data_IF_482460297259
#
_entry.id   IF_482460297259
#
_cell.length_a   1.000
_cell.length_b   1.000
_cell.length_c   1.000
_cell.angle_alpha   90.00
_cell.angle_beta   90.00
_cell.angle_gamma   90.00
#
_symmetry.space_group_name_H-M   'P 1'
#
loop_
_entity.id
_entity.type
_entity.pdbx_description
1 polymer ?
#
# COMPACT_ATOMS: atom_id res chain seq x y z
N UNK A 1 4.05 -14.14 4.19
CA UNK A 1 4.50 -12.54 4.65
C UNK A 1 5.39 -12.06 3.61
N UNK A 2 5.30 -11.19 3.57
CA UNK A 2 6.00 -9.84 2.57
C UNK A 2 5.86 -8.41 3.57
N UNK A 3 6.93 -7.94 3.07
CA UNK A 3 6.64 -6.17 3.52
C UNK A 3 6.52 -5.46 2.20
N UNK A 4 5.91 -4.25 2.84
CA UNK A 4 5.37 -3.41 1.96
C UNK A 4 6.09 -2.20 2.04
N UNK A 5 6.67 -1.32 1.63
CA UNK A 5 7.06 0.15 1.41
C UNK A 5 6.63 1.10 1.09
N UNK A 6 6.12 2.32 1.67
CA UNK A 6 5.85 3.67 1.02
C UNK A 6 6.69 3.88 -0.42
N UNK A 7 7.98 3.93 -0.54
CA UNK A 7 8.85 3.88 -0.90
C UNK A 7 8.58 3.04 -2.37
N UNK A 8 8.22 2.51 -2.04
CA UNK A 8 7.86 1.10 -3.48
C UNK A 8 6.81 1.35 -4.13
N UNK A 9 5.47 1.31 -3.01
CA UNK A 9 4.55 2.00 -3.89
C UNK A 9 4.80 3.31 -4.75
N UNK A 10 5.51 4.28 -4.40
CA UNK A 10 6.17 5.39 -5.34
C UNK A 10 6.34 5.26 -6.45
N UNK A 11 7.63 4.46 -5.81
CA UNK A 11 8.05 3.73 -7.21
C UNK A 11 7.77 3.33 -8.22
N UNK A 12 6.80 2.24 -7.95
CA UNK A 12 5.70 1.77 -8.75
C UNK A 12 4.76 2.13 -9.08
N UNK A 13 4.47 3.01 -8.57
CA UNK A 13 2.42 3.76 -9.10
C UNK A 13 2.12 3.96 -10.46
N UNK A 14 2.76 4.33 -10.92
CA UNK A 14 2.23 4.20 -12.87
C UNK A 14 2.04 2.82 -13.05
N UNK A 15 2.68 1.88 -12.70
CA UNK A 15 2.30 0.44 -12.76
C UNK A 15 1.90 0.00 -12.45
N UNK A 16 1.31 -0.25 -10.81
CA UNK A 16 0.21 -0.35 -10.13
C UNK A 16 -0.80 0.20 -10.46
N UNK A 17 -1.13 1.68 -11.11
CA UNK A 17 -2.32 2.28 -11.64
C UNK A 17 -2.83 1.18 -12.98
N UNK A 18 -1.70 1.45 -14.08
CA UNK A 18 -2.02 0.28 -15.32
C UNK A 18 -2.51 -1.00 -15.01
N UNK A 19 -1.80 -1.62 -13.63
CA UNK A 19 -2.14 -3.03 -13.65
C UNK A 19 -3.67 -3.17 -13.54
N UNK A 20 -3.83 -1.77 -12.56
CA UNK A 20 -5.49 -1.99 -11.91
C UNK A 20 -6.58 -1.43 -12.48
N UNK A 21 -6.07 -0.56 -13.62
CA UNK A 21 -7.49 -0.32 -14.67
C UNK A 21 -6.93 0.07 -15.97
N UNK A 22 -5.83 -0.94 -16.77
CA UNK A 22 -5.94 -1.53 -17.82
C UNK A 22 -6.05 -3.03 -18.43
N UNK A 23 -7.22 -2.87 -19.02
CA UNK A 23 -7.42 -4.73 -19.25
C UNK A 23 -7.85 -4.59 -20.70
N UNK A 24 -7.61 -6.05 -21.26
CA UNK A 24 -8.33 -6.36 -22.90
C UNK A 24 -7.70 -5.13 -23.71
N UNK A 25 -6.83 -4.11 -23.56
CA UNK A 25 -6.72 -3.36 -24.54
C UNK A 25 -6.98 -1.89 -24.18
N UNK A 26 -7.97 -1.82 -23.28
CA UNK A 26 -8.52 -0.39 -23.17
C UNK A 26 -8.59 -0.04 -21.51
N UNK A 27 -8.64 1.37 -20.90
CA UNK A 27 -8.51 2.01 -19.77
C UNK A 27 -10.27 1.54 -18.89
N UNK A 28 -10.56 1.01 -17.80
CA UNK A 28 -11.53 0.44 -17.30
C UNK A 28 -12.35 2.09 -16.65
N UNK A 29 -13.62 1.79 -16.52
CA UNK A 29 -13.71 3.14 -15.46
C UNK A 29 -13.90 4.46 -16.81
N UNK A 30 -13.11 4.75 -18.01
CA UNK A 30 -13.47 5.98 -18.61
C UNK A 30 -11.65 6.15 -18.86
N UNK A 31 -12.09 7.46 -19.64
CA UNK A 31 -10.81 7.90 -20.15
C UNK A 31 -9.74 8.53 -19.08
N UNK A 32 -10.51 8.76 -17.76
CA UNK A 32 -9.39 10.07 -16.64
C UNK A 32 -8.53 8.88 -16.01
N UNK A 33 -8.89 7.70 -16.50
CA UNK A 33 -7.54 6.89 -15.51
C UNK A 33 -6.70 6.64 -16.64
N UNK A 34 -6.42 6.90 -17.90
CA UNK A 34 -5.89 6.97 -18.98
C UNK A 34 -5.12 8.09 -18.39
N UNK A 35 -5.72 9.43 -18.22
CA UNK A 35 -4.97 10.66 -17.99
C UNK A 35 -3.80 11.04 -17.11
N UNK A 36 -4.27 10.13 -15.69
CA UNK A 36 -3.85 9.57 -14.30
C UNK A 36 -2.44 9.31 -14.98
N UNK A 37 -2.34 7.95 -15.90
CA UNK A 37 -1.95 7.19 -16.28
C UNK A 37 -0.16 8.14 -17.05
N UNK A 38 -0.80 8.70 -17.64
CA UNK A 38 -0.25 9.43 -18.78
C UNK A 38 0.95 10.41 -17.88
N UNK A 39 -0.14 11.12 -16.96
CA UNK A 39 0.25 12.39 -15.72
C UNK A 39 1.68 11.24 -14.89
N UNK A 40 1.37 10.52 -14.09
CA UNK A 40 2.08 9.52 -13.43
C UNK A 40 3.06 9.36 -14.23
N UNK A 41 3.59 8.66 -15.29
CA UNK A 41 4.53 8.25 -16.52
C UNK A 41 5.55 10.29 -16.85
N UNK A 42 4.73 10.68 -17.17
CA UNK A 42 5.02 12.04 -17.31
C UNK A 42 5.89 12.94 -16.26
N UNK A 43 5.43 12.44 -15.42
CA UNK A 43 5.94 13.79 -14.41
C UNK A 43 6.59 12.93 -13.04
N UNK A 44 6.64 11.31 -13.29
CA UNK A 44 7.80 10.60 -12.24
C UNK A 44 8.01 11.64 -11.01
N UNK A 45 6.61 10.91 -10.16
CA UNK A 45 6.16 11.78 -8.89
C UNK A 45 7.50 10.80 -7.80
N UNK A 46 8.30 11.35 -6.87
CA UNK A 46 8.98 11.16 -6.02
C UNK A 46 8.53 10.95 -4.86
N UNK A 47 7.27 11.40 -4.45
CA UNK A 47 6.76 11.69 -3.14
C UNK A 47 5.23 11.53 -3.05
N UNK A 48 4.61 11.46 -1.69
CA UNK A 48 3.30 11.20 -1.67
C UNK A 48 1.99 12.15 -1.98
N UNK A 49 2.74 13.58 -1.95
CA UNK A 49 2.47 14.87 -2.03
C UNK A 49 2.10 14.62 -3.64
N UNK A 50 2.98 14.80 -4.56
CA UNK A 50 2.79 14.81 -5.62
C UNK A 50 2.56 13.70 -6.17
N UNK A 51 2.23 12.46 -6.09
CA UNK A 51 0.93 11.50 -6.36
C UNK A 51 -0.47 11.66 -5.67
N UNK A 52 -0.29 12.28 -4.63
CA UNK A 52 -1.74 12.95 -4.09
C UNK A 52 -2.05 13.90 -5.58
N UNK A 53 -1.47 14.71 -5.91
CA UNK A 53 -1.54 16.25 -6.35
C UNK A 53 -2.21 15.62 -8.10
N UNK A 54 -1.59 14.28 -7.89
CA UNK A 54 -1.96 14.12 -9.28
C UNK A 54 -3.08 13.36 -9.89
N UNK A 55 -3.59 12.11 -8.44
CA UNK A 55 -4.71 10.96 -8.56
C UNK A 55 -5.53 11.93 -7.65
N UNK A 56 -5.23 12.84 -7.37
CA UNK A 56 -6.58 13.63 -5.96
C UNK A 56 -6.72 13.19 -4.96
N UNK A 57 -5.81 11.96 -4.28
CA UNK A 57 -6.30 11.44 -3.27
C UNK A 57 -5.17 11.02 -2.38
N UNK A 58 -4.56 10.30 -1.38
CA UNK A 58 -3.49 9.93 -1.27
C UNK A 58 -3.97 8.07 -0.55
N UNK A 59 -4.94 7.19 -0.93
CA UNK A 59 -4.91 5.92 -1.07
C UNK A 59 -3.99 5.07 -1.62
N UNK A 60 -3.39 5.30 -2.74
CA UNK A 60 -2.14 4.45 -3.20
C UNK A 60 -1.32 4.93 -2.60
N UNK A 61 -0.58 5.33 -1.65
CA UNK A 61 0.53 5.58 -1.00
C UNK A 61 0.54 5.27 0.35
N UNK A 62 -1.12 5.37 0.89
CA UNK A 62 -1.35 5.31 2.33
C UNK A 62 -0.38 4.00 2.57
N UNK A 63 -0.48 3.83 4.30
CA UNK A 63 0.09 1.81 4.54
C UNK A 63 0.09 2.02 6.06
N UNK A 64 -1.84 2.18 6.30
CA UNK A 64 -2.42 2.08 7.26
C UNK A 64 -2.18 1.06 8.16
N UNK A 65 -1.68 0.68 9.40
CA UNK A 65 -1.17 -0.44 10.17
C UNK A 65 -3.07 -0.79 11.04
N UNK A 66 -2.71 -2.08 10.64
CA UNK A 66 -4.56 -2.56 11.54
C UNK A 66 -4.85 -2.69 12.64
N UNK A 67 -3.66 -2.30 13.29
CA UNK A 67 -3.42 -2.58 14.72
C UNK A 67 -3.94 -1.12 15.33
N UNK A 68 -2.85 -0.01 15.26
CA UNK A 68 -2.81 1.48 15.40
C UNK A 68 -3.51 2.07 14.77
N UNK A 69 -4.00 1.93 13.37
CA UNK A 69 -4.40 2.79 12.24
C UNK A 69 -3.39 3.95 12.12
N UNK A 70 -2.40 4.01 12.29
CA UNK A 70 -1.13 4.97 11.77
C UNK A 70 -0.90 4.65 10.84
N UNK A 71 -0.61 5.92 9.52
CA UNK A 71 0.09 6.02 8.47
C UNK A 71 1.27 5.43 8.69
N UNK A 72 2.35 4.42 8.27
CA UNK A 72 3.83 4.27 7.97
C UNK A 72 4.42 3.71 7.19
N UNK A 73 5.70 4.27 7.12
CA UNK A 73 6.94 3.77 5.84
C UNK A 73 6.90 2.34 5.81
N UNK A 74 6.65 1.48 7.11
CA UNK A 74 7.14 -0.07 6.68
C UNK A 74 5.82 -0.66 7.09
N UNK A 75 5.59 -1.70 6.45
CA UNK A 75 4.69 -2.44 7.52
C UNK A 75 4.79 -4.00 6.43
N UNK A 76 4.65 -4.60 7.93
CA UNK A 76 4.63 -6.03 7.84
C UNK A 76 3.35 -6.88 7.33
N UNK A 77 3.02 -7.72 5.97
CA UNK A 77 2.03 -8.09 5.76
C UNK A 77 2.01 -9.98 6.54
N UNK A 78 0.89 -9.76 7.34
CA UNK A 78 0.69 -11.22 7.95
C UNK A 78 -0.10 -12.18 7.57
N UNK A 79 -0.40 -13.47 7.27
CA UNK A 79 -0.95 -14.06 6.46
C UNK A 79 -0.46 -14.30 5.05
N UNK A 80 -1.52 -15.28 4.14
CA UNK A 80 -1.27 -15.46 3.22
C UNK A 80 -1.20 -14.68 2.02
N UNK A 81 -1.01 -14.86 0.88
CA UNK A 81 -1.10 -13.09 -0.40
C UNK A 81 -2.52 -12.91 -0.14
N UNK A 82 -2.90 -11.71 -0.06
CA UNK A 82 -4.52 -11.08 -0.10
C UNK A 82 -5.17 -11.40 -1.05
N UNK A 83 -6.41 -12.40 -0.88
CA UNK A 83 -7.37 -12.65 -2.02
C UNK A 83 -9.09 -12.63 -0.97
N UNK A 84 -10.10 -12.42 -1.42
CA UNK A 84 -11.10 -11.88 -0.61
C UNK A 84 -11.94 -12.56 0.53
N UNK A 85 -11.38 -14.12 0.58
CA UNK A 85 -11.03 -14.66 1.77
C UNK A 85 -9.69 -14.91 2.90
N UNK A 86 -8.67 -13.69 2.06
CA UNK A 86 -7.99 -13.85 3.35
C UNK A 86 -7.67 -13.28 4.24
N UNK A 87 -7.70 -13.90 5.50
CA UNK A 87 -7.32 -13.04 6.62
C UNK A 87 -5.76 -12.56 6.46
N UNK A 88 -5.26 -11.52 5.99
CA UNK A 88 -4.17 -11.08 6.46
C UNK A 88 -4.61 -9.72 7.22
N UNK A 89 -2.88 -9.37 8.06
CA UNK A 89 -2.70 -8.21 8.44
C UNK A 89 -1.81 -7.22 7.80
N UNK A 90 -1.82 -6.13 7.90
CA UNK A 90 -1.29 -5.24 7.70
C UNK A 90 -1.11 -4.42 9.60
N UNK A 91 0.45 -4.85 9.22
CA UNK A 91 1.26 -4.73 10.89
C UNK A 91 2.74 -3.90 11.04
N UNK A 92 2.49 -2.44 11.63
CA UNK A 92 3.45 -2.09 11.80
C UNK A 92 4.52 -2.53 12.51
N UNK A 93 5.77 -2.25 12.85
CA UNK A 93 6.99 -2.43 13.61
C UNK A 93 6.61 -2.07 15.17
N UNK A 94 6.36 -1.19 15.16
CA UNK A 94 5.89 -0.90 16.64
C UNK A 94 4.92 -2.28 17.25
N UNK A 95 3.55 -2.24 16.61
CA UNK A 95 2.78 -3.27 17.15
C UNK A 95 2.92 -4.42 17.41
N UNK A 96 4.40 -5.20 16.22
CA UNK A 96 4.63 -5.97 16.00
C UNK A 96 5.47 -6.37 17.27
N UNK A 97 6.28 -5.19 17.62
CA UNK A 97 7.30 -5.62 18.98
C UNK A 97 6.24 -5.74 20.31
N UNK A 98 5.35 -4.83 20.18
CA UNK A 98 3.98 -4.89 21.62
C UNK A 98 3.50 -6.35 21.70
N UNK A 99 3.25 -6.83 20.85
CA UNK A 99 2.79 -8.19 20.53
C UNK A 99 3.40 -9.27 20.46
N UNK A 100 4.29 -8.70 20.46
CA UNK A 100 6.10 -10.00 20.54
C UNK A 100 6.33 -10.33 22.32
N UNK A 101 6.18 -8.51 22.87
CA UNK A 101 6.45 -8.35 24.79
C UNK A 101 5.08 -9.09 24.70
N UNK A 102 3.60 -9.00 24.57
CA UNK A 102 2.96 -9.93 25.45
C UNK A 102 2.90 -11.54 25.08
N UNK A 103 3.50 -12.33 24.24
CA UNK A 103 3.78 -13.37 24.07
C UNK A 103 5.01 -13.83 25.15
N UNK A 104 5.80 -13.35 24.96
CA UNK A 104 7.38 -13.19 26.03
C UNK A 104 6.76 -13.34 27.57
N UNK A 105 6.08 -12.63 27.93
CA UNK A 105 5.40 -12.28 29.26
C UNK A 105 4.57 -13.45 29.14
N UNK A 106 3.55 -13.79 28.10
CA UNK A 106 3.11 -15.17 28.74
C UNK A 106 3.53 -16.51 29.12
N UNK A 107 4.61 -16.71 28.21
CA UNK A 107 5.64 -17.84 28.60
C UNK A 107 5.98 -17.75 30.27
N UNK A 108 6.22 -16.76 30.85
CA UNK A 108 6.72 -16.55 32.09
C UNK A 108 5.35 -16.91 33.09
N UNK A 109 4.52 -16.74 32.58
CA UNK A 109 3.43 -17.21 33.56
C UNK A 109 3.23 -18.52 33.70
#
# INVERSE_FOLDING_TARGET
>A
MFIITKQEKIRNIAKAWKDQYYADGKWLYGEGNRLVYEALVREQPRTEKEITRIIGNNSWTENICDECGRDVEVLVVLGKVPDWESHTACICEECLQKALALIKRGKER
#
